data_IF_602331302774
#
_entry.id   IF_602331302774
#
_cell.length_a   1.000
_cell.length_b   1.000
_cell.length_c   1.000
_cell.angle_alpha   90.00
_cell.angle_beta   90.00
_cell.angle_gamma   90.00
#
_symmetry.space_group_name_H-M   'P 1'
#
loop_
_entity.id
_entity.type
_entity.pdbx_description
1 polymer ?
#
# COMPACT_ATOMS: atom_id res chain seq x y z
N UNK A 1 -2.38 3.91 2.20
CA UNK A 1 -1.82 2.19 2.92
C UNK A 1 -3.20 1.30 3.15
N UNK A 2 -4.33 1.75 3.93
CA UNK A 2 -5.12 0.57 4.31
C UNK A 2 -6.22 0.06 3.79
N UNK A 3 -6.63 1.58 2.25
CA UNK A 3 -7.37 0.58 1.76
C UNK A 3 -6.95 -0.09 0.68
N UNK A 4 -6.14 0.20 0.30
CA UNK A 4 -4.77 -1.01 -0.73
C UNK A 4 -4.50 -2.56 0.11
N UNK A 5 -4.02 -2.19 1.06
CA UNK A 5 -3.97 -3.34 1.96
C UNK A 5 -5.83 -4.13 1.84
N UNK A 6 -7.12 -3.60 2.53
CA UNK A 6 -7.80 -4.87 2.11
C UNK A 6 -8.26 -5.34 0.76
N UNK A 7 -7.92 -3.94 -0.50
CA UNK A 7 -7.79 -4.61 -2.02
C UNK A 7 -7.16 -5.83 -2.19
N UNK A 8 -5.40 -5.76 -1.21
CA UNK A 8 -5.01 -7.14 -1.59
C UNK A 8 -5.37 -7.94 -0.93
N UNK A 9 -5.58 -7.86 0.35
CA UNK A 9 -6.45 -9.21 0.87
C UNK A 9 -7.61 -9.89 -0.31
N UNK A 10 -8.65 -9.06 -0.92
CA UNK A 10 -10.04 -9.30 -1.81
C UNK A 10 -8.71 -10.21 -2.69
N UNK A 11 -8.18 -9.65 -2.94
CA UNK A 11 -7.36 -10.19 -4.53
C UNK A 11 -6.94 -11.54 -3.89
N UNK A 12 -6.15 -12.02 -2.95
CA UNK A 12 -5.76 -12.72 -2.59
C UNK A 12 -6.54 -13.82 -2.40
N UNK A 13 -7.74 -13.42 -1.64
CA UNK A 13 -9.21 -14.54 -1.37
C UNK A 13 -9.19 -14.90 -2.97
N UNK A 14 -9.88 -13.93 -4.16
CA UNK A 14 -10.40 -14.52 -5.55
C UNK A 14 -8.61 -15.07 -6.07
N UNK A 15 -7.74 -15.13 -5.73
CA UNK A 15 -6.82 -16.23 -6.27
C UNK A 15 -6.97 -17.32 -5.86
N UNK A 16 -7.06 -17.44 -4.63
CA UNK A 16 -7.13 -18.47 -3.63
C UNK A 16 -8.34 -20.04 -4.76
N UNK A 17 -9.41 -19.04 -4.70
CA UNK A 17 -10.60 -19.30 -5.32
C UNK A 17 -10.62 -20.35 -6.97
N UNK A 18 -9.18 -19.64 -7.77
CA UNK A 18 -8.67 -20.37 -8.60
C UNK A 18 -7.35 -20.79 -8.60
N UNK A 19 -6.95 -21.10 -7.31
CA UNK A 19 -5.84 -22.25 -7.24
C UNK A 19 -4.74 -21.63 -7.34
N UNK A 20 -4.66 -19.79 -7.59
CA UNK A 20 -3.40 -19.16 -7.35
C UNK A 20 -3.35 -18.38 -6.28
N UNK A 21 -3.23 -18.99 -4.89
CA UNK A 21 -2.94 -18.62 -3.64
C UNK A 21 -1.57 -18.23 -3.69
N UNK A 22 -1.59 -16.67 -3.22
CA UNK A 22 -0.31 -16.03 -2.56
C UNK A 22 0.22 -16.73 -1.48
N UNK A 23 1.14 -17.15 -1.69
CA UNK A 23 1.92 -17.78 -0.64
C UNK A 23 2.96 -16.62 0.84
N UNK A 24 3.80 -15.69 -0.40
CA UNK A 24 4.67 -14.71 -0.37
C UNK A 24 3.74 -13.42 0.49
N UNK A 25 4.47 -12.54 1.04
CA UNK A 25 4.16 -11.74 0.97
C UNK A 25 3.55 -10.32 -0.27
N UNK A 26 2.15 -9.94 -0.49
CA UNK A 26 2.55 -8.97 -1.04
C UNK A 26 3.23 -7.37 -1.35
N UNK A 27 4.05 -6.85 -2.24
CA UNK A 27 5.02 -5.67 -1.59
C UNK A 27 4.21 -4.63 -1.95
N UNK A 28 3.54 -4.05 -0.93
CA UNK A 28 2.88 -2.49 -1.34
C UNK A 28 4.07 -0.88 -1.12
N UNK A 29 3.81 -0.47 -1.92
CA UNK A 29 4.66 0.47 -2.35
C UNK A 29 3.98 1.99 -1.10
N UNK A 30 4.71 2.54 -0.62
CA UNK A 30 4.58 3.53 0.02
C UNK A 30 5.83 4.88 0.06
N UNK A 31 4.87 6.15 -0.10
CA UNK A 31 5.91 6.72 -0.08
C UNK A 31 5.96 7.79 1.20
N UNK A 32 4.94 8.22 1.86
CA UNK A 32 4.53 8.82 2.96
C UNK A 32 5.58 7.81 4.09
N UNK A 33 6.52 8.21 4.39
CA UNK A 33 7.62 7.66 5.55
C UNK A 33 6.81 7.85 6.83
N UNK A 34 5.72 8.87 7.18
CA UNK A 34 4.84 9.29 8.36
C UNK A 34 3.91 7.70 8.29
N UNK A 35 3.48 7.66 7.38
CA UNK A 35 2.24 6.33 7.00
C UNK A 35 3.25 4.84 7.55
N UNK A 36 4.19 5.13 7.05
CA UNK A 36 5.00 3.83 6.78
C UNK A 36 5.64 3.83 8.67
N UNK A 37 6.42 4.22 8.99
CA UNK A 37 6.78 4.44 10.58
C UNK A 37 5.20 4.00 11.58
N UNK A 38 4.16 4.86 10.96
CA UNK A 38 2.95 4.64 11.70
C UNK A 38 2.55 3.09 11.21
N UNK A 39 2.47 2.36 10.39
CA UNK A 39 2.69 1.18 10.51
C UNK A 39 3.04 0.22 10.75
N UNK A 40 4.37 0.23 11.51
CA UNK A 40 5.21 -0.17 11.76
C UNK A 40 5.38 -0.31 13.45
N UNK A 41 5.19 0.96 14.11
CA UNK A 41 5.17 1.33 15.32
C UNK A 41 4.16 0.86 16.42
N UNK A 42 4.50 0.01 17.38
CA UNK A 42 3.41 -0.12 18.17
C UNK A 42 2.68 1.20 19.19
N UNK A 43 2.95 2.03 18.76
CA UNK A 43 2.60 3.44 19.45
C UNK A 43 1.78 4.35 19.24
N UNK A 44 0.35 3.70 19.83
CA UNK A 44 -0.65 5.08 19.89
C UNK A 44 -0.52 6.52 20.23
N UNK A 45 -0.51 7.70 19.84
CA UNK A 45 -0.47 8.53 20.32
C UNK A 45 -1.67 9.23 20.30
N UNK A 46 -2.23 10.59 21.00
CA UNK A 46 -3.24 10.80 21.11
C UNK A 46 -3.60 11.56 19.71
N UNK A 47 -2.68 12.31 18.60
CA UNK A 47 -2.96 12.48 17.68
C UNK A 47 -3.07 11.36 16.32
N UNK A 48 -3.29 9.83 17.08
CA UNK A 48 -3.09 8.96 15.66
C UNK A 48 -4.47 7.96 16.38
N UNK A 49 -5.26 8.64 17.38
CA UNK A 49 -6.77 7.55 17.93
C UNK A 49 -7.99 7.10 17.10
N UNK A 50 -7.75 8.41 16.00
CA UNK A 50 -8.71 8.42 15.20
C UNK A 50 -8.44 7.64 13.87
N UNK A 51 -7.28 6.92 13.82
CA UNK A 51 -6.89 6.23 12.63
C UNK A 51 -6.70 4.86 13.09
N UNK A 52 -6.97 4.61 14.19
CA UNK A 52 -6.58 3.06 15.25
C UNK A 52 -6.69 2.04 14.78
N UNK A 53 -8.28 1.83 14.49
CA UNK A 53 -8.74 0.97 13.85
C UNK A 53 -7.60 -0.01 12.60
N UNK A 54 -7.74 1.11 11.64
CA UNK A 54 -6.92 1.44 10.01
C UNK A 54 -5.77 0.68 10.67
N UNK A 55 -5.24 1.41 11.42
CA UNK A 55 -3.73 1.00 11.81
C UNK A 55 -3.56 -0.26 12.61
N UNK A 56 -4.51 -0.83 13.41
CA UNK A 56 -3.88 -2.01 13.78
C UNK A 56 -4.18 -3.30 13.03
N UNK A 57 -5.43 -3.12 11.85
CA UNK A 57 -5.89 -3.74 10.85
C UNK A 57 -4.32 -3.93 9.50
N UNK A 58 -3.95 -2.38 9.12
CA UNK A 58 -2.57 -2.76 8.38
C UNK A 58 -1.29 -3.60 9.12
N UNK A 59 -1.08 -3.39 10.56
CA UNK A 59 0.11 -3.58 11.26
C UNK A 59 -0.05 -5.50 11.39
N UNK A 60 -1.26 -5.74 11.51
CA UNK A 60 -1.47 -7.18 11.54
C UNK A 60 -0.93 -7.67 10.52
N UNK A 61 -1.42 -7.20 9.24
CA UNK A 61 -1.32 -8.23 8.13
C UNK A 61 0.19 -7.75 7.41
N UNK A 62 1.07 -6.35 8.19
CA UNK A 62 2.25 -6.73 8.19
C UNK A 62 3.25 -8.19 8.83
N UNK A 63 2.43 -7.74 10.68
CA UNK A 63 2.99 -8.82 10.82
C UNK A 63 3.14 -10.29 10.97
N UNK A 64 2.20 -10.59 10.60
CA UNK A 64 1.25 -12.22 10.00
C UNK A 64 2.11 -12.06 8.52
N UNK A 65 3.16 -11.21 7.89
CA UNK A 65 3.94 -11.36 6.63
C UNK A 65 3.37 -11.78 5.09
N UNK A 66 1.47 -11.03 5.35
CA UNK A 66 1.05 -11.00 4.10
C UNK A 66 1.15 -9.69 3.03
N UNK A 67 1.57 -8.73 3.51
CA UNK A 67 1.74 -7.27 3.30
C UNK A 67 3.20 -7.00 4.20
N UNK A 68 3.20 -6.68 2.85
CA UNK A 68 5.19 -6.02 3.13
C UNK A 68 5.10 -4.37 2.75
N UNK A 69 5.56 -4.01 3.41
CA UNK A 69 5.49 -2.05 2.83
C UNK A 69 6.97 -2.24 2.62
N UNK A 70 6.75 -1.18 1.25
CA UNK A 70 8.17 -0.83 1.12
C UNK A 70 8.25 0.58 0.54
N UNK A 71 9.24 1.73 0.79
CA UNK A 71 9.39 2.87 0.58
C UNK A 71 9.60 2.92 -1.14
N UNK A 72 8.91 4.11 -1.63
CA UNK A 72 9.08 4.70 -3.16
C UNK A 72 9.30 5.68 -3.01
N UNK A 73 9.70 6.46 -3.86
CA UNK A 73 10.18 7.90 -4.17
C UNK A 73 8.88 8.55 -4.73
N UNK A 74 8.55 9.84 -4.55
CA UNK A 74 7.08 10.17 -4.95
C UNK A 74 7.08 10.99 -6.14
N UNK A 75 8.18 10.48 -6.71
CA UNK A 75 8.49 10.81 -8.28
C UNK A 75 7.81 9.48 -9.11
N UNK A 76 8.39 8.45 -8.42
CA UNK A 76 8.17 6.84 -8.87
C UNK A 76 7.13 6.12 -8.30
N UNK A 77 6.12 7.23 -7.56
CA UNK A 77 4.66 6.78 -7.17
C UNK A 77 4.01 6.48 -8.33
N UNK A 78 3.88 5.48 -9.00
CA UNK A 78 2.69 5.57 -10.06
C UNK A 78 1.45 5.05 -9.70
N UNK A 79 1.06 4.59 -8.58
CA UNK A 79 -0.55 4.90 -8.08
C UNK A 79 -0.97 6.33 -7.89
N UNK A 80 -0.13 7.59 -8.03
CA UNK A 80 -0.47 9.16 -8.24
C UNK A 80 -0.95 9.09 -9.43
N UNK A 81 -1.32 8.62 -10.12
CA UNK A 81 -1.70 8.96 -11.59
C UNK A 81 -3.20 8.31 -11.65
N UNK A 82 -3.32 7.50 -10.63
CA UNK A 82 -4.82 6.97 -10.60
C UNK A 82 -5.77 7.36 -9.17
N UNK A 83 -4.97 8.03 -8.76
CA UNK A 83 -5.62 8.58 -6.92
C UNK A 83 -5.37 10.21 -6.63
N UNK A 84 -4.46 11.01 -8.05
CA UNK A 84 -4.40 12.43 -7.57
C UNK A 84 -4.65 13.02 -9.23
N UNK A 85 -5.07 14.51 -9.04
CA UNK A 85 -5.39 14.94 -10.76
C UNK A 85 -3.64 15.72 -10.68
N UNK A 86 -3.10 15.32 -11.65
CA UNK A 86 -1.68 15.30 -11.84
C UNK A 86 -1.24 16.27 -13.02
N UNK A 87 -0.62 16.91 -13.00
CA UNK A 87 -0.46 18.02 -13.97
C UNK A 87 -0.05 16.95 -15.44
N UNK A 88 0.33 17.67 -16.10
CA UNK A 88 0.27 16.22 -17.57
C UNK A 88 1.85 16.05 -17.84
N UNK A 89 2.95 16.52 -17.20
CA UNK A 89 4.15 16.26 -17.41
C UNK A 89 4.19 14.59 -16.41
N UNK A 90 3.59 15.12 -14.89
CA UNK A 90 3.93 14.28 -14.57
C UNK A 90 3.37 12.70 -14.64
N UNK A 91 2.03 12.96 -15.11
CA UNK A 91 0.61 12.11 -15.93
C UNK A 91 1.61 11.70 -16.88
N UNK A 92 2.50 11.94 -18.02
CA UNK A 92 2.96 11.34 -18.82
C UNK A 92 3.89 10.51 -18.38
N UNK A 93 4.92 10.73 -17.77
CA UNK A 93 6.17 9.88 -17.29
C UNK A 93 5.49 9.03 -16.48
N UNK A 94 4.59 8.69 -15.42
CA UNK A 94 4.03 8.12 -14.93
C UNK A 94 2.97 6.98 -15.45
N UNK A 95 2.75 7.20 -16.36
CA UNK A 95 1.87 6.93 -17.63
C UNK A 95 2.61 5.69 -18.57
N UNK A 96 4.06 6.00 -18.61
CA UNK A 96 5.16 5.35 -19.51
C UNK A 96 5.85 4.39 -18.56
N UNK A 97 5.99 5.00 -17.62
CA UNK A 97 6.45 3.45 -16.29
C UNK A 97 5.75 3.12 -15.78
N UNK A 98 4.34 2.62 -16.12
CA UNK A 98 3.20 2.18 -15.80
C UNK A 98 3.09 0.96 -17.52
N UNK A 99 3.09 1.67 -18.58
CA UNK A 99 3.52 0.51 -19.75
C UNK A 99 4.08 -0.44 -20.09
N UNK A 100 5.62 0.06 -19.57
CA UNK A 100 6.76 -0.53 -19.92
C UNK A 100 7.11 -1.51 -18.42
N UNK A 101 5.36 -2.02 -17.69
CA UNK A 101 6.31 -3.15 -16.76
C UNK A 101 5.50 -4.66 -17.54
#
# INVERSE_FOLDING_TARGET
>A
MSKACKMILHWRHLLKTINREQTEATVLFEDSTAAISTSESNKVTQKTKHIDVKYHHVRSLIVNKVVEVKKIDTNLQKADMLTKNLGTVKFLNNRRQLLEM
#
